data_IF_462870364671
#
_entry.id   IF_462870364671
#
_cell.length_a   1.000
_cell.length_b   1.000
_cell.length_c   1.000
_cell.angle_alpha   90.00
_cell.angle_beta   90.00
_cell.angle_gamma   90.00
#
_symmetry.space_group_name_H-M   'P 1'
#
loop_
_entity.id
_entity.type
_entity.pdbx_description
1 polymer ?
#
# COMPACT_ATOMS: atom_id res chain seq x y z
N UNK A 1 21.05 2.39 -8.74
CA UNK A 1 19.85 2.33 -8.57
C UNK A 1 19.32 3.16 -7.52
N UNK A 2 18.14 4.33 -7.61
CA UNK A 2 17.87 5.28 -6.46
C UNK A 2 17.04 4.35 -5.84
N UNK A 3 17.15 4.30 -4.64
CA UNK A 3 16.05 3.13 -3.70
C UNK A 3 14.18 4.58 -3.77
N UNK A 4 13.22 4.10 -4.14
CA UNK A 4 12.37 4.33 -4.04
C UNK A 4 11.47 4.82 -3.01
N UNK A 5 11.28 5.75 -2.50
CA UNK A 5 11.04 6.06 -1.14
C UNK A 5 9.48 5.99 -0.82
N UNK A 6 8.71 4.82 -0.83
CA UNK A 6 7.45 4.75 -0.53
C UNK A 6 7.02 4.41 0.98
N UNK A 7 6.12 5.65 1.25
CA UNK A 7 5.10 5.51 2.33
C UNK A 7 3.68 5.23 2.21
N UNK A 8 3.22 4.33 2.80
CA UNK A 8 1.53 4.10 2.75
C UNK A 8 1.03 5.22 3.95
N UNK A 9 0.24 6.09 3.59
CA UNK A 9 -0.61 6.83 4.30
C UNK A 9 -2.00 7.03 4.89
N UNK A 10 -2.79 5.95 3.94
CA UNK A 10 -3.65 5.48 4.24
C UNK A 10 -4.35 4.33 3.55
N UNK A 11 -5.34 3.44 4.22
CA UNK A 11 -6.01 2.24 3.99
C UNK A 11 -6.97 2.10 4.12
N UNK A 12 -8.12 2.00 3.32
CA UNK A 12 -9.66 2.23 3.46
C UNK A 12 -9.90 0.70 2.30
N UNK A 13 -11.52 0.27 3.24
CA UNK A 13 -12.22 -0.96 2.19
C UNK A 13 -12.79 -0.11 2.24
N UNK A 14 -13.29 0.18 0.68
CA UNK A 14 -14.50 0.24 -0.28
C UNK A 14 -15.12 -0.59 -0.50
N UNK A 15 -16.47 -0.54 -0.51
CA UNK A 15 -17.92 -1.51 -0.97
C UNK A 15 -18.03 -2.06 -2.00
N UNK A 16 -17.25 -0.95 -3.28
CA UNK A 16 -16.75 -1.65 -4.60
C UNK A 16 -15.97 -1.99 -5.03
N UNK A 17 -15.57 -3.05 -4.25
CA UNK A 17 -14.29 -3.67 -4.32
C UNK A 17 -14.34 -4.49 -5.40
N UNK A 18 -12.95 -4.48 -6.52
CA UNK A 18 -12.73 -5.73 -7.71
C UNK A 18 -13.02 -7.12 -7.00
N UNK A 19 -13.97 -7.39 -7.96
CA UNK A 19 -14.71 -9.17 -7.41
C UNK A 19 -13.29 -9.85 -6.77
N UNK A 20 -13.39 -10.06 -5.45
CA UNK A 20 -12.54 -10.84 -4.56
C UNK A 20 -12.42 -10.08 -3.30
N UNK A 21 -12.94 -11.11 -2.27
CA UNK A 21 -13.26 -10.32 -0.49
C UNK A 21 -12.06 -9.24 0.18
N UNK A 22 -10.82 -9.62 -0.39
CA UNK A 22 -9.55 -9.36 0.02
C UNK A 22 -9.16 -8.16 -0.11
N UNK A 23 -9.14 -7.40 -1.44
CA UNK A 23 -8.77 -6.36 -2.52
C UNK A 23 -9.15 -4.95 -1.56
N UNK A 24 -8.05 -4.23 -1.08
CA UNK A 24 -8.41 -2.67 -0.36
C UNK A 24 -7.96 -2.02 -1.11
N UNK A 25 -8.43 -0.57 -0.76
CA UNK A 25 -7.34 0.16 -1.85
C UNK A 25 -7.00 0.68 -0.19
N UNK A 26 -5.45 1.27 -1.20
CA UNK A 26 -4.26 1.93 0.21
C UNK A 26 -4.10 3.13 -0.72
N UNK A 27 -3.86 4.10 0.06
CA UNK A 27 -3.10 5.83 -0.62
C UNK A 27 -1.60 5.36 0.02
N UNK A 28 -0.50 5.39 -1.44
CA UNK A 28 0.58 5.75 -1.19
C UNK A 28 1.15 6.69 -1.38
N UNK A 29 1.99 7.37 -0.79
CA UNK A 29 3.05 8.40 -1.31
C UNK A 29 4.49 8.19 -1.13
N UNK A 30 4.81 8.09 -2.99
CA UNK A 30 6.15 7.59 -3.69
C UNK A 30 6.38 9.34 -4.22
N UNK A 31 7.13 9.63 -3.76
CA UNK A 31 8.20 10.95 -4.10
C UNK A 31 7.33 12.37 -4.37
N UNK A 32 6.54 12.42 -2.85
CA UNK A 32 5.57 13.23 -2.73
C UNK A 32 4.61 12.95 -3.35
N UNK A 33 3.91 12.29 -3.90
CA UNK A 33 3.20 12.37 -4.98
C UNK A 33 2.29 11.07 -4.39
N UNK A 34 0.76 11.23 -4.01
CA UNK A 34 -0.46 10.53 -3.52
C UNK A 34 -0.94 9.56 -4.46
N UNK A 35 -0.66 8.42 -4.66
CA UNK A 35 -1.62 7.32 -5.60
C UNK A 35 -2.14 6.44 -4.80
N UNK A 36 -3.56 5.82 -5.18
CA UNK A 36 -4.51 4.90 -4.82
C UNK A 36 -4.12 3.62 -5.38
N UNK A 37 -4.18 2.58 -4.73
CA UNK A 37 -3.92 1.03 -5.75
C UNK A 37 -4.92 0.73 -4.37
N UNK A 38 -5.52 -0.44 -5.51
CA UNK A 38 -6.03 -1.67 -5.17
C UNK A 38 -4.89 -3.09 -5.02
N UNK A 39 -4.90 -3.41 -3.71
CA UNK A 39 -4.19 -4.32 -3.04
C UNK A 39 -4.60 -5.08 -1.56
N UNK A 40 -3.96 -6.14 -1.42
CA UNK A 40 -4.36 -7.11 -0.53
C UNK A 40 -3.96 -7.06 0.64
N UNK A 41 -4.48 -7.65 2.03
CA UNK A 41 -4.14 -7.39 3.25
C UNK A 41 -2.10 -7.70 3.58
N UNK A 42 -2.03 -8.88 2.60
CA UNK A 42 -0.98 -9.81 2.54
C UNK A 42 0.21 -9.35 2.07
N UNK A 43 0.02 -8.48 1.00
CA UNK A 43 1.11 -6.97 0.60
C UNK A 43 1.17 -6.13 1.09
N UNK A 44 0.37 -5.82 1.93
CA UNK A 44 0.44 -4.76 3.28
C UNK A 44 1.39 -5.24 4.39
N UNK A 45 1.10 -5.86 4.65
CA UNK A 45 1.94 -6.72 5.61
C UNK A 45 3.36 -7.11 5.10
N UNK A 46 3.75 -7.29 4.00
CA UNK A 46 4.93 -7.97 3.53
C UNK A 46 5.97 -6.59 3.22
N UNK A 47 5.18 -5.29 2.84
CA UNK A 47 5.67 -3.69 2.83
C UNK A 47 5.89 -3.18 4.07
N UNK A 48 5.42 -3.47 4.92
CA UNK A 48 5.47 -2.58 6.45
C UNK A 48 6.69 -3.57 7.25
N UNK A 49 6.78 -5.33 7.03
CA UNK A 49 7.80 -5.85 7.26
C UNK A 49 9.01 -5.43 7.06
N UNK A 50 9.12 -5.10 5.38
CA UNK A 50 10.40 -4.71 4.25
C UNK A 50 10.96 -3.59 5.13
N UNK A 51 9.76 -2.58 5.23
CA UNK A 51 10.22 -1.17 5.81
C UNK A 51 10.80 -1.46 7.44
N UNK A 52 10.21 -1.69 8.41
CA UNK A 52 10.83 -2.15 9.81
C UNK A 52 12.02 -2.85 9.76
N UNK A 53 12.38 -3.85 9.06
CA UNK A 53 13.44 -4.24 8.55
C UNK A 53 14.88 -3.38 8.25
N UNK A 54 14.92 -2.72 7.32
CA UNK A 54 15.38 -1.81 6.70
C UNK A 54 15.60 -0.41 7.53
N UNK A 55 14.47 -0.27 9.34
CA UNK A 55 15.22 0.47 9.48
C UNK A 55 15.97 0.28 11.12
#
# INVERSE_FOLDING_TARGET
MEELKVKVVEVSQEKEQPQGNDYMRVTVEIDGRKIAVWTTESNIKALRFDIDRKR
#
